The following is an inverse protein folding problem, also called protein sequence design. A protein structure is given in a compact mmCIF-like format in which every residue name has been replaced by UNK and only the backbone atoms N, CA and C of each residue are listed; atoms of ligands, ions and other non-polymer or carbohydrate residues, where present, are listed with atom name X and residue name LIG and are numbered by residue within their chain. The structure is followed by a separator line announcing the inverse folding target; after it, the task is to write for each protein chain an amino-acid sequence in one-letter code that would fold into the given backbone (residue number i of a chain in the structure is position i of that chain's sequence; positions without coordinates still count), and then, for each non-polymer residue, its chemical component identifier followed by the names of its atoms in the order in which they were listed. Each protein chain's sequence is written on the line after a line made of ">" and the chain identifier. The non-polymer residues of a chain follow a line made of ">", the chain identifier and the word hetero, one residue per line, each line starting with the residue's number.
data_IF_199282025552
#
_entry.id   IF_199282025552
#
_cell.length_a   1.000
_cell.length_b   1.000
_cell.length_c   1.000
_cell.angle_alpha   90.00
_cell.angle_beta   90.00
_cell.angle_gamma   90.00
#
_symmetry.space_group_name_H-M   'P 1'
#
loop_
_entity.id
_entity.type
_entity.pdbx_description
1 polymer ?
#
# COMPACT_ATOMS: atom_id res chain seq x y z
N UNK A 1 4.51 -7.20 -10.31
CA UNK A 1 5.86 -5.75 -10.36
C UNK A 1 5.31 -4.65 -8.98
N UNK A 2 6.69 -4.31 -8.43
CA UNK A 2 6.47 -3.51 -7.30
C UNK A 2 7.66 -2.67 -7.23
N UNK A 3 6.57 -1.24 -7.31
CA UNK A 3 7.13 -0.15 -7.26
C UNK A 3 6.66 0.85 -5.75
N UNK A 4 6.82 1.71 -6.08
CA UNK A 4 6.44 2.67 -4.78
C UNK A 4 6.38 4.10 -5.18
N UNK A 5 5.66 4.42 -5.44
CA UNK A 5 5.34 6.07 -6.38
C UNK A 5 6.26 7.06 -4.75
N UNK A 6 6.17 6.66 -3.43
CA UNK A 6 6.38 7.42 -2.79
C UNK A 6 7.67 7.23 -1.78
N UNK A 7 8.29 7.43 -0.96
CA UNK A 7 9.00 6.80 0.47
C UNK A 7 8.86 8.17 1.32
N UNK A 8 7.46 7.49 2.16
CA UNK A 8 7.38 8.35 3.08
C UNK A 8 7.77 8.63 4.35
N UNK A 9 8.66 7.55 4.15
CA UNK A 9 9.60 7.25 5.99
C UNK A 9 10.80 7.23 5.62
N UNK A 10 11.61 7.93 4.69
CA UNK A 10 12.75 8.52 4.79
C UNK A 10 13.63 9.20 6.44
N UNK A 11 14.34 8.33 6.60
CA UNK A 11 14.80 9.26 8.16
C UNK A 11 15.27 10.78 7.97
N UNK A 12 15.90 11.09 6.44
CA UNK A 12 16.25 12.17 6.38
C UNK A 12 15.23 12.98 5.24
N UNK A 13 14.75 14.41 5.24
CA UNK A 13 13.73 15.24 4.65
C UNK A 13 14.19 15.67 3.49
N UNK A 14 15.63 15.43 3.25
CA UNK A 14 16.01 15.57 2.09
C UNK A 14 16.47 14.14 0.88
N UNK A 15 16.10 13.27 1.77
CA UNK A 15 15.74 11.69 0.92
C UNK A 15 14.64 12.29 -0.18
N UNK A 16 15.52 11.20 -1.33
CA UNK A 16 14.56 11.22 -2.61
C UNK A 16 13.51 10.56 -1.97
N UNK A 17 12.54 10.89 -2.63
CA UNK A 17 10.60 10.43 -2.46
C UNK A 17 9.79 9.63 -3.44
N UNK A 18 10.63 10.16 -4.49
CA UNK A 18 9.14 9.72 -5.37
C UNK A 18 9.12 10.60 -6.62
N UNK A 19 8.23 10.56 -7.55
CA UNK A 19 7.60 11.00 -8.57
C UNK A 19 6.48 11.39 -8.00
N UNK A 20 5.31 11.04 -7.25
CA UNK A 20 4.14 11.53 -6.63
C UNK A 20 3.29 10.60 -7.35
N UNK A 21 2.31 10.72 -6.47
CA UNK A 21 1.44 9.43 -6.84
C UNK A 21 0.60 9.83 -8.50
N UNK A 22 0.55 10.83 -8.67
CA UNK A 22 0.13 10.70 -10.34
C UNK A 22 0.95 10.00 -11.14
N UNK A 23 2.26 10.46 -10.72
CA UNK A 23 2.97 9.99 -12.01
C UNK A 23 3.53 8.91 -12.17
N UNK A 24 3.69 8.22 -10.91
CA UNK A 24 3.41 7.17 -10.19
C UNK A 24 2.73 5.53 -10.99
N UNK A 25 1.65 6.38 -10.57
CA UNK A 25 0.23 5.70 -10.62
C UNK A 25 0.61 5.29 -12.41
N UNK A 26 0.79 6.29 -13.29
CA UNK A 26 0.77 6.73 -14.51
C UNK A 26 1.90 5.43 -15.16
N UNK A 27 2.92 5.45 -14.66
CA UNK A 27 3.99 4.88 -14.73
C UNK A 27 3.68 3.15 -14.55
N UNK A 28 3.70 2.98 -12.84
CA UNK A 28 2.66 1.47 -13.06
C UNK A 28 1.57 1.23 -14.02
N UNK A 29 0.76 1.76 -14.26
CA UNK A 29 0.02 1.78 -15.45
C UNK A 29 0.77 1.60 -16.76
N UNK A 30 1.51 1.60 -17.03
CA UNK A 30 2.00 1.47 -18.18
C UNK A 30 2.82 0.58 -18.43
N UNK A 31 3.79 0.29 -16.91
CA UNK A 31 4.38 -0.73 -16.85
C UNK A 31 3.20 -2.34 -17.00
N UNK A 32 2.20 -2.13 -16.08
CA UNK A 32 0.96 -3.14 -16.22
C UNK A 32 0.54 -3.74 -18.08
N UNK A 33 0.09 -2.54 -18.45
CA UNK A 33 -0.03 -2.82 -20.17
C UNK A 33 1.08 -2.91 -20.84
N UNK A 34 1.73 -2.85 -20.82
CA UNK A 34 3.26 -2.98 -21.79
C UNK A 34 3.54 -4.31 -21.71
N UNK A 35 3.75 -5.02 -20.06
CA UNK A 35 4.42 -6.01 -20.15
C UNK A 35 3.13 -7.73 -19.61
N UNK A 36 1.70 -6.78 -19.04
CA UNK A 36 0.90 -7.51 -19.13
C UNK A 36 1.38 -8.53 -17.64
N UNK A 37 1.39 -7.82 -16.87
CA UNK A 37 1.86 -8.50 -15.17
C UNK A 37 1.20 -7.81 -14.60
N UNK A 38 0.58 -8.49 -13.31
CA UNK A 38 0.45 -7.24 -11.46
C UNK A 38 1.17 -6.33 -11.37
N UNK A 39 0.66 -5.45 -10.94
CA UNK A 39 1.32 -4.38 -10.38
C UNK A 39 0.69 -4.29 -8.52
N UNK A 40 2.02 -4.08 -7.81
CA UNK A 40 1.37 -3.62 -6.74
C UNK A 40 2.56 -2.26 -6.22
N UNK A 41 1.53 -1.52 -5.56
CA UNK A 41 2.39 -0.47 -4.89
C UNK A 41 2.11 -0.04 -3.10
N UNK A 42 2.69 0.74 -2.26
CA UNK A 42 1.90 1.13 -1.09
C UNK A 42 1.33 2.46 -0.67
N UNK A 43 0.70 2.04 -0.15
CA UNK A 43 0.13 3.77 0.17
C UNK A 43 0.14 4.20 1.49
N UNK A 44 0.37 4.90 2.09
CA UNK A 44 0.87 5.89 3.21
C UNK A 44 -0.28 6.57 4.14
N UNK A 45 -1.46 6.90 3.64
CA UNK A 45 -2.42 7.87 4.29
C UNK A 45 -4.08 7.41 3.19
N UNK A 46 -5.42 7.21 4.24
CA UNK A 46 -6.22 6.78 3.54
C UNK A 46 -6.85 7.01 2.22
N UNK A 47 -6.61 8.39 1.96
CA UNK A 47 -7.15 8.66 0.81
C UNK A 47 -6.48 8.34 -0.40
N UNK A 48 -5.41 7.49 -0.28
CA UNK A 48 -4.57 7.15 -1.26
C UNK A 48 -5.38 5.74 -1.85
N UNK A 49 -6.05 5.27 -0.82
CA UNK A 49 -6.18 3.78 -1.26
C UNK A 49 -7.01 3.73 -2.85
N UNK A 50 -7.97 4.81 -2.76
CA UNK A 50 -9.29 4.78 -3.61
C UNK A 50 -8.47 5.17 -5.22
N UNK A 51 -7.59 5.86 -5.09
CA UNK A 51 -6.71 6.90 -6.32
C UNK A 51 -6.00 5.58 -6.54
N UNK A 52 -5.13 4.83 -6.01
CA UNK A 52 -4.21 3.57 -6.21
C UNK A 52 -4.64 2.16 -6.80
N UNK A 53 -6.48 1.67 -5.92
CA UNK A 53 -7.19 0.66 -6.64
C UNK A 53 -7.57 0.80 -7.92
N UNK A 54 -7.49 2.04 -8.57
CA UNK A 54 -7.98 2.47 -10.28
C UNK A 54 -6.99 1.69 -10.88
N UNK A 55 -5.62 1.22 -10.78
CA UNK A 55 -4.42 0.74 -11.37
C UNK A 55 -3.99 -0.18 -10.91
N UNK A 56 -3.58 -0.37 -9.55
CA UNK A 56 -2.86 -1.80 -9.21
C UNK A 56 -3.76 -2.72 -9.09
N UNK A 57 -2.75 -4.41 -8.69
CA UNK A 57 -3.84 -5.18 -8.90
C UNK A 57 -4.15 -6.18 -7.22
N UNK A 58 -3.22 -5.06 -6.30
CA UNK A 58 -2.28 -5.48 -5.18
C UNK A 58 -2.20 -4.11 -4.20
N UNK A 59 -3.53 -4.09 -2.80
CA UNK A 59 -2.57 -2.58 -2.41
C UNK A 59 -1.42 -3.14 -1.45
N UNK A 60 -0.22 -2.81 -1.06
CA UNK A 60 0.47 -2.93 -0.07
C UNK A 60 0.73 -1.80 1.17
N UNK A 61 0.80 -2.01 2.91
CA UNK A 61 0.45 -1.78 3.81
C UNK A 61 2.44 -1.47 4.30
N UNK A 62 3.02 -0.12 5.06
CA UNK A 62 3.92 -0.31 4.96
C UNK A 62 4.10 -0.86 6.33
N UNK A 63 5.58 -1.34 7.06
CA UNK A 63 5.73 -2.21 8.23
C UNK A 63 5.39 -1.47 9.18
N UNK A 64 5.51 -0.05 9.39
CA UNK A 64 5.23 0.82 10.35
C UNK A 64 3.79 1.44 10.72
N UNK A 65 2.95 1.28 9.37
CA UNK A 65 1.44 1.59 9.21
C UNK A 65 0.20 0.51 9.58
N UNK A 66 1.52 -1.10 9.53
CA UNK A 66 0.38 -2.14 10.23
C UNK A 66 -0.47 -1.99 10.96
N UNK A 67 -0.75 -1.23 12.19
CA UNK A 67 -1.89 -0.71 13.21
C UNK A 67 -2.99 -0.11 12.57
N UNK A 68 -2.35 1.20 12.08
CA UNK A 68 -3.40 2.25 11.61
C UNK A 68 -5.17 2.18 10.53
N UNK A 69 -5.96 1.66 11.60
CA UNK A 69 -7.11 1.39 11.77
C UNK A 69 -7.34 2.05 10.01
N UNK A 70 -7.69 3.23 10.27
CA UNK A 70 -8.39 3.84 9.13
C UNK A 70 -7.45 3.44 7.84
N UNK A 71 -6.48 3.62 7.34
CA UNK A 71 -5.74 3.36 6.85
C UNK A 71 -6.06 1.57 6.06
N UNK A 72 -5.97 0.49 7.09
CA UNK A 72 -6.30 -0.85 6.84
C UNK A 72 -7.98 -0.65 6.50
N UNK A 73 -8.70 -0.41 6.69
CA UNK A 73 -10.16 0.06 6.57
C UNK A 73 -10.15 0.57 4.85
N UNK A 74 -9.61 1.91 5.07
CA UNK A 74 -9.64 1.95 3.54
C UNK A 74 -8.93 1.73 2.44
N UNK A 75 -8.10 0.38 2.74
CA UNK A 75 -7.61 -0.35 1.77
C UNK A 75 -8.34 -2.07 1.66
N UNK A 76 -9.11 -2.26 2.73
CA UNK A 76 -9.87 -3.34 2.39
C UNK A 76 -11.13 -2.92 1.89
N UNK A 77 -11.95 -1.81 2.00
CA UNK A 77 -12.90 -1.43 1.14
C UNK A 77 -12.60 -0.96 -0.30
N UNK A 78 -11.45 -1.13 -0.61
CA UNK A 78 -11.14 -1.49 -2.35
C UNK A 78 -11.61 -2.85 -2.78
N UNK A 79 -11.74 -3.77 -2.00
CA UNK A 79 -11.78 -4.99 -2.51
C UNK A 79 -10.20 -5.59 -3.49
N UNK A 80 -9.57 -5.06 -3.05
CA UNK A 80 -8.43 -5.52 -4.04
C UNK A 80 -7.89 -6.26 -2.96
N UNK A 81 -7.28 -7.52 -3.00
CA UNK A 81 -5.92 -8.32 -2.06
C UNK A 81 -4.80 -7.17 -1.64
N UNK A 82 -4.63 -7.29 -0.41
CA UNK A 82 -4.10 -6.45 0.46
C UNK A 82 -2.62 -6.81 1.58
N UNK A 83 -1.49 -6.55 1.01
CA UNK A 83 -0.04 -7.20 1.43
C UNK A 83 0.13 -6.63 2.67
N UNK A 84 -0.48 -6.73 3.52
CA UNK A 84 0.47 -5.97 5.07
C UNK A 84 1.85 -6.15 5.26
N UNK A 85 3.12 -5.56 5.50
CA UNK A 85 4.31 -6.09 5.59
C UNK A 85 4.17 -6.04 7.19
N UNK A 86 4.62 -6.86 8.14
CA UNK A 86 4.80 -7.16 9.59
C UNK A 86 5.69 -5.72 10.09
N UNK A 87 4.88 -5.35 11.06
CA UNK A 87 6.02 -4.29 11.36
C UNK A 87 6.89 -4.93 12.23
N UNK A 88 7.83 -3.99 12.46
CA UNK A 88 9.43 -4.85 13.12
C UNK A 88 8.72 -4.59 14.72
N UNK A 89 7.82 -3.94 14.90
CA UNK A 89 7.69 -4.02 16.37
C UNK A 89 6.29 -5.27 17.36
N UNK A 90 6.09 -5.77 15.85
CA UNK A 90 5.26 -6.83 16.11
C UNK A 90 5.41 -8.29 16.22
N UNK A 91 4.94 -9.01 17.71
CA UNK A 91 5.00 -10.65 17.46
C UNK A 91 4.43 -11.17 16.27
N UNK A 92 4.91 -12.55 16.15
CA UNK A 92 3.92 -13.15 14.96
C UNK A 92 2.27 -13.18 15.29
N UNK A 93 1.90 -13.74 16.33
CA UNK A 93 0.72 -13.92 16.44
C UNK A 93 -0.26 -12.31 17.51
N UNK A 94 0.62 -11.57 17.53
CA UNK A 94 -0.51 -10.25 17.03
C UNK A 94 -0.79 -9.58 15.63
N UNK A 95 -0.26 -10.41 14.41
CA UNK A 95 -0.81 -10.32 13.30
C UNK A 95 -2.01 -10.69 13.02
N UNK A 96 -2.79 -11.76 13.75
CA UNK A 96 -3.97 -12.13 13.92
C UNK A 96 -5.29 -10.63 14.08
N UNK A 97 -5.04 -10.32 15.03
CA UNK A 97 -6.02 -9.10 15.04
C UNK A 97 -5.74 -7.56 13.83
N UNK A 98 -4.68 -7.74 13.23
CA UNK A 98 -4.52 -7.14 11.57
C UNK A 98 -5.39 -8.06 10.93
N UNK A 99 -5.44 -9.12 10.49
CA UNK A 99 -6.21 -9.85 9.51
C UNK A 99 -8.01 -9.78 10.18
N UNK A 100 -7.99 -9.81 11.43
CA UNK A 100 -9.23 -9.81 11.61
C UNK A 100 -9.36 -8.21 11.02
N UNK A 101 -8.97 -7.15 11.17
CA UNK A 101 -9.61 -6.19 11.07
C UNK A 101 -10.08 -6.00 9.78
N UNK A 102 -8.77 -6.76 8.62
CA UNK A 102 -9.12 -6.27 7.44
C UNK A 102 -10.42 -7.26 6.87
N UNK A 103 -10.44 -8.47 7.65
CA UNK A 103 -11.92 -9.44 7.20
C UNK A 103 -13.11 -8.71 8.09
N UNK A 104 -12.94 -7.80 8.94
CA UNK A 104 -14.80 -7.11 9.37
C UNK A 104 -14.46 -5.66 8.77
N UNK A 105 -13.36 -5.30 7.44
CA UNK A 105 -13.54 -4.15 7.13
C UNK A 105 -14.69 -3.96 6.03
N UNK A 106 -14.26 -5.28 5.20
CA UNK A 106 -14.86 -5.49 3.80
C UNK A 106 -13.17 -6.28 2.78
#
# INVERSE_FOLDING_TARGET
>A
FKSSFDKANRSSIHGFRGVGIDEGLRILKKVKDTYNIPVITDVHEPWQCEKVAKVVDMIQIPAFLCRQTDLLVSAAKTGLPVNIKKGQFLAPWDMKNVVNKMQEAG
#
